data_IF_032195709115
#
_entry.id   IF_032195709115
#
_cell.length_a   1.000
_cell.length_b   1.000
_cell.length_c   1.000
_cell.angle_alpha   90.00
_cell.angle_beta   90.00
_cell.angle_gamma   90.00
#
_symmetry.space_group_name_H-M   'P 1'
#
loop_
_entity.id
_entity.type
_entity.pdbx_description
1 polymer ?
#
# COMPACT_ATOMS: atom_id res chain seq x y z
N UNK A 1 -11.95 -21.08 -8.63
CA UNK A 1 -12.48 -20.12 -8.95
C UNK A 1 -14.26 -19.32 -8.49
N UNK A 2 -14.90 -20.26 -8.43
CA UNK A 2 -16.10 -19.90 -8.20
C UNK A 2 -16.77 -19.30 -6.93
N UNK A 3 -15.66 -20.33 -6.06
CA UNK A 3 -15.58 -19.40 -4.27
C UNK A 3 -15.29 -18.02 -4.05
N UNK A 4 -13.76 -17.95 -4.93
CA UNK A 4 -13.29 -16.25 -4.47
C UNK A 4 -14.10 -15.42 -5.45
N UNK A 5 -14.95 -15.61 -6.78
CA UNK A 5 -15.87 -15.00 -7.46
C UNK A 5 -16.89 -14.38 -6.51
N UNK A 6 -17.33 -15.37 -5.24
CA UNK A 6 -18.59 -14.85 -4.28
C UNK A 6 -18.14 -13.88 -3.31
N UNK A 7 -17.09 -14.46 -2.66
CA UNK A 7 -16.55 -13.44 -1.65
C UNK A 7 -16.57 -12.25 -2.23
N UNK A 8 -15.85 -11.64 -3.45
CA UNK A 8 -15.70 -10.04 -3.64
C UNK A 8 -17.36 -9.53 -3.81
N UNK A 9 -18.20 -10.46 -4.38
CA UNK A 9 -19.72 -9.74 -4.65
C UNK A 9 -20.20 -9.77 -3.41
N UNK A 10 -19.88 -10.34 -2.10
CA UNK A 10 -20.36 -9.91 -0.99
C UNK A 10 -19.94 -9.06 -0.26
N UNK A 11 -19.00 -8.22 -0.94
CA UNK A 11 -18.37 -7.04 0.01
C UNK A 11 -18.80 -5.69 -0.02
N UNK A 12 -19.72 -5.84 -1.67
CA UNK A 12 -20.11 -4.56 -2.27
C UNK A 12 -21.44 -4.07 -1.33
N UNK A 13 -22.24 -5.59 -0.95
CA UNK A 13 -23.58 -5.62 0.23
C UNK A 13 -23.23 -4.82 1.45
N UNK A 14 -21.75 -5.38 1.97
CA UNK A 14 -21.56 -4.55 3.23
C UNK A 14 -20.85 -3.02 3.32
N UNK A 15 -20.83 -2.38 1.76
CA UNK A 15 -20.61 -0.84 1.94
C UNK A 15 -22.36 -0.27 2.63
N UNK A 16 -22.82 -0.93 2.58
CA UNK A 16 -24.62 0.30 2.93
C UNK A 16 -25.13 -0.29 4.68
N UNK A 17 -24.06 -1.50 5.00
CA UNK A 17 -24.23 -2.13 6.56
C UNK A 17 -22.66 -1.00 7.49
N UNK A 18 -21.86 -1.21 6.91
CA UNK A 18 -20.43 -0.99 7.24
C UNK A 18 -20.38 0.96 8.23
N UNK A 19 -21.36 1.53 7.55
CA UNK A 19 -21.32 2.96 8.14
C UNK A 19 -22.17 3.16 9.75
N UNK A 20 -21.77 1.54 10.42
CA UNK A 20 -22.72 1.11 11.65
C UNK A 20 -20.79 0.80 12.40
N UNK A 21 -20.16 -0.18 11.68
CA UNK A 21 -18.93 -0.96 11.56
C UNK A 21 -17.70 0.08 11.84
N UNK A 22 -16.92 0.89 11.54
CA UNK A 22 -15.75 0.99 11.70
C UNK A 22 -15.22 1.63 12.91
N UNK A 23 -16.48 1.61 13.85
CA UNK A 23 -15.74 1.82 15.76
C UNK A 23 -15.68 0.69 16.26
N UNK A 24 -16.35 -0.50 15.55
CA UNK A 24 -16.02 -1.76 15.96
C UNK A 24 -14.90 -2.76 15.76
N UNK A 25 -14.59 -2.37 14.35
CA UNK A 25 -13.33 -2.64 13.67
C UNK A 25 -12.16 -2.41 14.80
N UNK A 26 -11.96 -1.08 14.95
CA UNK A 26 -10.62 -0.90 15.79
C UNK A 26 -11.15 -1.75 17.46
N UNK A 27 -12.27 -1.98 18.01
CA UNK A 27 -12.58 -2.65 19.06
C UNK A 27 -11.91 -4.02 19.05
N UNK A 28 -12.61 -4.81 17.98
CA UNK A 28 -12.57 -5.91 18.22
C UNK A 28 -11.07 -6.83 17.76
N UNK A 29 -10.17 -5.53 16.78
CA UNK A 29 -8.87 -6.04 16.73
C UNK A 29 -7.82 -5.93 18.35
N UNK A 30 -8.28 -4.93 18.79
CA UNK A 30 -7.74 -4.81 20.69
C UNK A 30 -8.61 -5.57 21.26
N UNK A 31 -9.99 -6.47 21.51
CA UNK A 31 -10.71 -6.68 22.14
C UNK A 31 -10.19 -8.20 22.38
N UNK A 32 -9.80 -8.79 21.09
CA UNK A 32 -9.59 -10.02 20.46
C UNK A 32 -8.14 -10.27 21.42
N UNK A 33 -7.22 -9.03 21.65
CA UNK A 33 -5.92 -9.16 22.47
C UNK A 33 -5.85 -9.14 24.03
N UNK A 34 -6.94 -8.52 24.76
CA UNK A 34 -7.78 -8.72 26.08
C UNK A 34 -8.62 -10.19 26.45
N UNK A 35 -8.51 -11.11 25.63
CA UNK A 35 -9.26 -12.85 25.98
C UNK A 35 -7.72 -13.83 26.18
N UNK A 36 -8.08 -14.33 27.43
CA UNK A 36 -7.06 -14.94 27.86
C UNK A 36 -7.26 -16.46 26.90
N UNK A 37 -6.13 -16.70 26.34
CA UNK A 37 -6.20 -17.77 25.33
C UNK A 37 -6.74 -18.23 24.00
N UNK A 38 -6.39 -17.20 22.89
CA UNK A 38 -7.27 -18.08 22.01
C UNK A 38 -6.69 -19.61 22.10
N UNK A 39 -7.50 -20.51 21.19
CA UNK A 39 -7.39 -21.92 20.97
C UNK A 39 -6.54 -21.76 19.53
N UNK A 40 -5.16 -22.00 19.60
CA UNK A 40 -3.86 -22.35 18.42
C UNK A 40 -5.12 -23.22 17.47
N UNK A 41 -4.99 -22.96 16.16
CA UNK A 41 -5.38 -23.71 14.93
C UNK A 41 -6.63 -23.64 14.99
N UNK A 42 -7.71 -23.29 15.69
CA UNK A 42 -9.40 -23.01 15.96
C UNK A 42 -9.69 -21.70 14.91
N UNK A 43 -8.69 -20.84 14.54
CA UNK A 43 -9.05 -19.38 13.80
C UNK A 43 -8.54 -19.42 12.97
N UNK A 44 -9.42 -18.34 11.98
CA UNK A 44 -8.78 -18.05 10.50
C UNK A 44 -8.48 -16.43 11.38
N UNK A 45 -7.68 -15.91 11.30
CA UNK A 45 -7.55 -14.32 11.60
C UNK A 45 -7.59 -13.85 9.78
N UNK A 46 -8.24 -12.72 9.58
CA UNK A 46 -8.55 -11.63 8.15
C UNK A 46 -8.64 -10.87 8.36
N UNK A 47 -7.24 -10.42 7.93
CA UNK A 47 -7.58 -8.67 7.72
C UNK A 47 -8.28 -8.36 6.54
N UNK A 48 -9.12 -6.87 7.91
CA UNK A 48 -9.47 -6.20 7.08
C UNK A 48 -9.38 -4.53 6.72
N UNK A 49 -8.98 -4.18 5.42
CA UNK A 49 -8.36 -2.92 4.85
C UNK A 49 -9.42 -2.15 4.26
N UNK A 50 -9.32 -0.80 4.39
CA UNK A 50 -10.25 0.59 3.85
C UNK A 50 -10.19 -0.43 2.10
N UNK A 51 -11.33 0.02 1.78
CA UNK A 51 -11.40 0.00 -0.04
C UNK A 51 -10.39 -0.34 -0.40
N UNK A 52 -9.89 -0.96 -1.44
CA UNK A 52 -8.89 -0.92 -2.57
C UNK A 52 -9.81 0.02 -3.66
N UNK A 53 -8.79 0.32 -4.82
CA UNK A 53 -8.73 0.75 -5.88
C UNK A 53 -9.96 0.38 -7.50
N UNK A 54 -10.26 -0.92 -7.00
CA UNK A 54 -10.93 -1.74 -7.70
C UNK A 54 -12.47 -1.61 -7.31
N UNK A 55 -12.44 -1.99 -5.85
CA UNK A 55 -13.86 -1.73 -5.14
C UNK A 55 -14.04 -0.14 -5.05
N UNK A 56 -13.36 0.53 -5.31
CA UNK A 56 -14.03 2.46 -4.90
C UNK A 56 -13.99 2.62 -6.66
N UNK A 57 -13.77 1.89 -7.57
CA UNK A 57 -14.06 1.96 -9.04
C UNK A 57 -15.72 1.05 -9.31
N UNK A 58 -16.10 0.35 -8.72
CA UNK A 58 -17.28 -0.36 -8.47
C UNK A 58 -18.42 0.61 -7.70
N UNK A 59 -18.01 1.16 -6.48
CA UNK A 59 -18.07 2.13 -5.75
C UNK A 59 -19.00 3.58 -6.71
N UNK A 60 -18.01 3.60 -7.72
CA UNK A 60 -18.03 4.89 -8.40
C UNK A 60 -19.20 4.68 -10.10
N UNK A 61 -19.44 3.00 -9.95
CA UNK A 61 -20.41 2.19 -11.14
C UNK A 61 -19.75 1.78 -12.03
N UNK A 62 -18.45 1.94 -12.28
CA UNK A 62 -17.41 1.66 -13.33
C UNK A 62 -17.94 0.33 -13.48
N UNK A 63 -18.33 -0.34 -14.76
CA UNK A 63 -19.27 -1.56 -14.98
C UNK A 63 -17.75 -2.84 -15.07
N UNK A 64 -17.96 -4.09 -14.50
CA UNK A 64 -16.84 -5.16 -14.59
C UNK A 64 -16.13 -5.32 -15.89
N UNK A 65 -16.84 -4.99 -17.01
CA UNK A 65 -16.54 -5.12 -18.50
C UNK A 65 -15.12 -3.77 -18.77
N UNK A 66 -15.21 -2.79 -18.16
CA UNK A 66 -14.02 -1.69 -18.33
C UNK A 66 -13.29 -2.19 -17.44
N UNK A 67 -13.06 -2.50 -16.29
CA UNK A 67 -12.20 -3.45 -14.80
C UNK A 67 -11.26 -4.55 -15.61
N UNK A 68 -12.33 -5.53 -16.75
CA UNK A 68 -11.56 -6.86 -16.98
C UNK A 68 -10.94 -5.87 -18.11
N UNK A 69 -11.37 -5.37 -19.13
CA UNK A 69 -10.68 -4.60 -20.33
C UNK A 69 -9.22 -4.23 -19.61
N UNK A 70 -9.19 -3.55 -18.81
CA UNK A 70 -7.91 -3.02 -18.11
C UNK A 70 -7.37 -4.13 -17.64
N UNK A 71 -7.58 -5.13 -16.90
CA UNK A 71 -7.08 -6.17 -16.29
C UNK A 71 -6.05 -7.07 -18.22
N UNK A 72 -7.09 -6.91 -18.78
CA UNK A 72 -6.48 -7.71 -19.84
C UNK A 72 -5.56 -7.22 -20.46
N UNK A 73 -5.28 -5.50 -20.57
CA UNK A 73 -4.25 -5.18 -20.97
C UNK A 73 -2.89 -5.05 -20.27
N UNK A 74 -3.48 -5.61 -18.98
CA UNK A 74 -2.26 -5.96 -18.18
C UNK A 74 -1.64 -7.02 -18.14
N UNK A 75 -2.64 -7.92 -18.14
CA UNK A 75 -2.49 -9.51 -18.46
C UNK A 75 -1.22 -9.59 -20.03
N UNK A 76 -2.06 -8.63 -21.20
CA UNK A 76 -1.58 -9.22 -22.44
C UNK A 76 -0.13 -8.00 -22.72
N UNK A 77 -0.31 -7.46 -21.40
CA UNK A 77 1.08 -5.89 -21.94
C UNK A 77 0.78 -5.25 -22.94
N UNK A 78 -0.93 -5.03 -23.61
CA UNK A 78 -1.03 -4.17 -24.27
C UNK A 78 -1.73 -2.60 -24.18
N UNK A 79 -1.31 -1.55 -24.73
CA UNK A 79 -1.71 -0.22 -24.25
C UNK A 79 -3.46 -0.35 -24.38
N UNK A 80 -3.95 -0.03 -22.86
CA UNK A 80 -5.20 0.66 -22.86
C UNK A 80 -5.97 1.92 -24.00
N UNK A 81 -6.77 1.67 -24.49
CA UNK A 81 -7.95 3.04 -25.27
C UNK A 81 -7.61 3.86 -24.24
N UNK A 82 -7.10 5.10 -25.11
CA UNK A 82 -7.09 6.64 -24.79
C UNK A 82 -8.24 6.60 -23.48
N UNK A 83 -9.19 7.04 -24.21
CA UNK A 83 -10.47 7.02 -22.93
C UNK A 83 -11.01 6.36 -22.05
N UNK A 84 -10.30 5.08 -21.77
CA UNK A 84 -10.34 4.25 -20.64
C UNK A 84 -8.95 5.08 -19.86
N UNK A 85 -8.18 5.02 -20.61
CA UNK A 85 -6.74 5.54 -19.44
C UNK A 85 -6.99 6.82 -18.90
N UNK A 86 -7.40 7.93 -19.63
CA UNK A 86 -7.76 8.95 -19.24
C UNK A 86 -9.13 8.97 -18.19
N UNK A 87 -9.59 8.04 -18.42
CA UNK A 87 -10.46 7.73 -17.11
C UNK A 87 -10.83 7.44 -16.00
N UNK A 88 -9.65 5.95 -15.89
CA UNK A 88 -9.10 5.20 -15.04
C UNK A 88 -7.79 6.38 -14.11
N UNK A 89 -7.22 7.56 -14.98
CA UNK A 89 -6.41 8.30 -13.96
C UNK A 89 -7.17 9.40 -13.54
N UNK A 90 -8.21 9.87 -13.92
CA UNK A 90 -9.28 10.66 -13.26
C UNK A 90 -9.90 9.89 -12.18
N UNK A 91 -9.99 9.08 -12.02
CA UNK A 91 -10.29 7.97 -10.69
C UNK A 91 -9.24 7.76 -9.87
N UNK A 92 -8.19 7.40 -10.12
CA UNK A 92 -7.33 7.23 -9.90
C UNK A 92 -6.74 8.54 -8.74
N UNK A 93 -7.09 9.52 -9.90
CA UNK A 93 -6.64 11.43 -8.77
C UNK A 93 -7.61 11.51 -7.44
N UNK A 94 -8.83 11.03 -7.73
CA UNK A 94 -10.04 10.86 -6.84
C UNK A 94 -9.89 10.23 -5.57
N UNK A 95 -9.36 8.69 -6.24
CA UNK A 95 -9.55 7.71 -4.88
C UNK A 95 -7.97 8.39 -3.85
N UNK A 96 -7.42 9.14 -4.62
CA UNK A 96 -5.66 9.67 -3.74
C UNK A 96 -6.52 10.94 -2.95
N UNK A 97 -7.60 11.66 -3.13
CA UNK A 97 -7.69 12.25 -2.46
C UNK A 97 -9.01 11.93 -1.37
N UNK A 98 -9.75 10.72 -1.76
CA UNK A 98 -10.66 10.31 -0.68
C UNK A 98 -10.14 9.02 -0.15
N UNK A 99 -9.28 8.24 -0.92
CA UNK A 99 -8.62 7.20 0.27
C UNK A 99 -10.05 6.20 -0.03
N UNK A 100 -9.48 5.21 0.61
CA UNK A 100 -10.56 3.70 0.84
C UNK A 100 -11.68 3.54 1.90
N UNK A 101 -11.38 4.83 3.29
CA UNK A 101 -12.80 4.82 4.26
C UNK A 101 -13.90 4.53 3.89
N UNK A 102 -14.52 3.81 4.21
CA UNK A 102 -16.25 3.52 3.60
C UNK A 102 -16.94 5.06 4.15
N UNK A 103 -17.25 5.61 4.81
CA UNK A 103 -17.69 6.53 5.29
C UNK A 103 -16.95 8.04 4.76
N UNK A 104 -15.78 8.06 4.06
CA UNK A 104 -15.30 9.00 3.16
C UNK A 104 -15.98 9.34 1.99
N UNK A 105 -15.83 7.49 1.45
CA UNK A 105 -16.39 7.49 -0.27
C UNK A 105 -17.39 7.31 0.05
N UNK A 106 -18.20 7.03 0.95
CA UNK A 106 -19.53 7.45 0.64
C UNK A 106 -20.29 8.70 0.67
N UNK A 107 -19.79 9.82 1.27
CA UNK A 107 -19.62 11.19 1.61
C UNK A 107 -19.23 12.00 0.03
N UNK A 108 -18.02 11.23 -0.61
CA UNK A 108 -17.77 11.45 -1.86
C UNK A 108 -18.87 11.08 -2.52
N UNK A 109 -18.87 10.33 -2.95
CA UNK A 109 -20.39 9.49 -3.84
C UNK A 109 -21.70 10.49 -3.61
N UNK A 110 -21.88 10.78 -2.57
CA UNK A 110 -23.31 11.42 -2.59
C UNK A 110 -22.88 13.24 -2.46
N UNK A 111 -21.90 13.75 -2.29
CA UNK A 111 -22.05 15.11 -2.39
C UNK A 111 -21.02 15.59 -3.44
N UNK A 112 -19.87 14.74 -4.08
CA UNK A 112 -19.27 14.94 -4.94
C UNK A 112 -17.96 16.53 -3.99
N UNK A 113 -18.05 16.99 -2.82
CA UNK A 113 -17.59 18.18 -2.20
C UNK A 113 -16.40 17.68 -1.41
N UNK A 114 -15.22 18.66 -2.34
CA UNK A 114 -14.05 18.28 -1.25
C UNK A 114 -13.92 18.67 0.08
N UNK A 115 -14.18 19.95 0.16
CA UNK A 115 -14.22 20.43 1.51
C UNK A 115 -15.05 19.45 2.70
N UNK A 116 -16.12 19.01 2.20
CA UNK A 116 -16.65 17.87 3.14
C UNK A 116 -16.02 16.65 3.17
N UNK A 117 -15.50 16.00 2.28
CA UNK A 117 -14.22 14.75 1.96
C UNK A 117 -13.46 15.11 3.25
N UNK A 118 -12.93 16.77 3.57
CA UNK A 118 -11.34 16.59 3.81
C UNK A 118 -12.01 16.85 5.73
N UNK A 119 -13.32 17.57 5.75
CA UNK A 119 -13.91 17.77 7.25
C UNK A 119 -14.08 16.47 7.69
N UNK A 120 -14.55 15.06 7.05
CA UNK A 120 -14.66 14.62 7.49
C UNK A 120 -13.62 13.03 7.38
N UNK A 121 -12.48 13.66 6.97
CA UNK A 121 -11.08 12.97 7.29
C UNK A 121 -10.25 13.82 8.35
N UNK A 122 -10.78 14.54 8.47
CA UNK A 122 -10.46 15.26 9.58
C UNK A 122 -10.76 15.04 10.91
N UNK A 123 -12.29 14.90 11.29
CA UNK A 123 -12.52 14.41 12.05
C UNK A 123 -11.74 12.60 12.12
N UNK A 124 -12.24 11.53 11.19
CA UNK A 124 -11.81 10.40 11.12
C UNK A 124 -10.14 10.77 12.15
N UNK A 125 -9.61 11.57 11.75
CA UNK A 125 -7.96 12.04 11.73
C UNK A 125 -7.96 11.74 13.61
N UNK A 126 -8.85 12.31 13.77
CA UNK A 126 -9.16 13.31 15.61
C UNK A 126 -9.49 12.09 16.21
N UNK A 127 -10.28 11.22 15.60
CA UNK A 127 -10.70 9.81 16.43
C UNK A 127 -9.66 9.02 16.58
N UNK A 128 -8.99 8.68 15.53
CA UNK A 128 -7.41 7.49 15.90
C UNK A 128 -6.91 8.74 16.58
N UNK A 129 -6.49 10.23 16.58
CA UNK A 129 -5.34 10.46 17.83
C UNK A 129 -6.10 10.23 19.19
N UNK A 130 -7.12 10.49 19.08
CA UNK A 130 -8.27 10.01 20.80
C UNK A 130 -7.86 8.51 21.17
N UNK A 131 -8.02 7.81 20.07
CA UNK A 131 -8.25 6.08 20.36
C UNK A 131 -6.86 6.10 20.72
N UNK A 132 -5.62 6.62 19.75
CA UNK A 132 -3.76 6.22 20.24
C UNK A 132 -3.71 7.18 22.35
N UNK A 133 -4.79 7.68 22.38
CA UNK A 133 -4.43 8.40 23.86
C UNK A 133 -5.66 7.20 24.94
N UNK A 134 -6.47 6.64 24.46
CA UNK A 134 -7.21 5.90 25.57
C UNK A 134 -6.52 4.18 25.29
N UNK A 135 -6.19 3.60 24.22
CA UNK A 135 -5.61 1.92 24.59
C UNK A 135 -4.17 1.93 24.63
N UNK A 136 -3.36 3.45 24.48
CA UNK A 136 -1.99 2.83 24.85
C UNK A 136 -1.55 3.16 26.23
N UNK A 137 -0.11 2.74 26.88
CA UNK A 137 0.04 2.91 28.07
C UNK A 137 0.32 4.55 28.58
N UNK A 138 0.24 5.30 29.63
CA UNK A 138 0.07 6.54 29.59
C UNK A 138 1.81 6.83 29.34
N UNK A 139 3.14 6.44 29.35
CA UNK A 139 4.06 6.29 28.99
C UNK A 139 4.13 6.41 27.45
N UNK A 140 3.45 6.02 27.02
CA UNK A 140 3.99 5.90 25.37
C UNK A 140 2.85 6.72 24.40
N UNK A 141 1.51 7.45 25.47
CA UNK A 141 1.06 7.83 24.25
C UNK A 141 1.32 9.20 24.02
N UNK A 142 2.14 9.83 24.67
CA UNK A 142 2.35 11.00 23.85
C UNK A 142 3.64 10.54 22.48
N UNK A 143 4.85 9.54 22.19
CA UNK A 143 5.59 9.08 21.85
C UNK A 143 4.68 8.97 20.40
N UNK A 144 3.80 7.80 20.69
CA UNK A 144 2.95 7.30 19.40
C UNK A 144 2.22 8.53 18.93
N UNK A 145 1.61 9.37 19.41
CA UNK A 145 1.34 10.21 18.64
C UNK A 145 2.21 11.06 17.77
N UNK A 146 3.23 11.57 18.39
CA UNK A 146 4.38 12.55 18.22
C UNK A 146 5.01 11.43 16.66
N UNK A 147 4.91 10.27 16.70
CA UNK A 147 5.47 9.33 15.91
C UNK A 147 4.33 9.29 14.54
N UNK A 148 3.36 9.49 14.76
CA UNK A 148 2.11 10.02 13.69
C UNK A 148 1.89 11.15 13.00
N UNK A 149 2.16 11.82 13.77
CA UNK A 149 2.50 13.14 13.31
C UNK A 149 3.49 13.36 12.24
N UNK A 150 4.36 12.99 12.67
CA UNK A 150 5.86 13.18 11.97
C UNK A 150 6.08 12.13 10.65
N UNK A 151 4.87 11.75 10.04
CA UNK A 151 5.03 10.41 8.63
C UNK A 151 4.69 11.92 7.94
N UNK A 152 3.84 13.03 7.68
CA UNK A 152 4.39 13.88 6.20
C UNK A 152 5.38 14.39 6.05
N UNK A 153 6.32 14.32 7.36
CA UNK A 153 7.76 15.24 7.53
C UNK A 153 8.51 14.08 6.77
N UNK A 154 8.50 12.75 7.64
CA UNK A 154 9.45 11.39 6.94
C UNK A 154 9.25 11.31 5.27
N UNK A 155 8.35 11.50 5.02
CA UNK A 155 7.99 11.08 3.71
C UNK A 155 8.06 12.55 2.48
N UNK A 156 8.71 13.51 3.01
CA UNK A 156 8.81 14.76 2.58
C UNK A 156 10.11 14.70 2.04
N UNK A 157 11.26 13.94 2.86
CA UNK A 157 12.07 13.65 2.44
C UNK A 157 13.24 12.91 1.50
N UNK A 158 13.84 13.71 0.92
CA UNK A 158 14.58 12.83 -0.39
C UNK A 158 14.65 11.30 0.30
N UNK A 159 15.92 11.11 1.17
CA UNK A 159 15.58 9.70 2.00
C UNK A 159 14.37 9.59 2.74
N UNK A 160 13.62 9.22 2.71
CA UNK A 160 11.92 8.39 3.19
C UNK A 160 12.67 7.50 4.44
N UNK A 161 13.96 6.85 4.81
CA UNK A 161 14.07 5.96 5.96
C UNK A 161 13.48 6.69 7.42
N UNK A 162 12.93 6.18 8.04
CA UNK A 162 12.74 6.74 9.39
C UNK A 162 13.46 7.03 10.18
N UNK A 163 13.52 8.28 10.40
CA UNK A 163 14.49 9.07 11.39
C UNK A 163 13.85 9.63 12.36
N UNK A 164 14.10 8.83 13.60
CA UNK A 164 13.69 9.24 14.93
C UNK A 164 14.28 10.85 15.48
N UNK A 165 15.01 11.50 14.89
CA UNK A 165 15.21 12.85 15.32
C UNK A 165 14.21 13.68 14.51
N UNK A 166 13.23 13.02 13.24
CA UNK A 166 12.30 14.16 12.71
C UNK A 166 11.49 14.18 13.53
N UNK A 167 11.23 12.88 14.47
CA UNK A 167 9.59 12.80 15.17
C UNK A 167 10.30 14.26 16.23
N UNK A 168 11.40 14.04 16.91
CA UNK A 168 11.90 15.02 18.08
C UNK A 168 13.57 14.81 17.85
N UNK A 169 13.65 16.46 18.18
CA UNK A 169 15.44 16.56 18.39
C UNK A 169 15.72 15.63 19.69
N UNK A 170 17.04 14.81 19.21
CA UNK A 170 17.46 13.93 20.20
C UNK A 170 16.67 12.35 20.43
N UNK A 171 15.71 12.54 19.56
CA UNK A 171 14.52 11.72 19.46
C UNK A 171 15.74 9.74 19.26
N UNK A 172 15.70 9.24 20.23
CA UNK A 172 16.32 7.84 19.65
C UNK A 172 15.23 6.48 19.63
N UNK A 173 15.90 5.61 19.00
CA UNK A 173 15.21 4.25 18.70
C UNK A 173 14.26 3.53 19.84
N UNK A 174 15.35 3.58 21.08
CA UNK A 174 14.95 2.89 22.44
C UNK A 174 13.65 3.90 22.60
N UNK A 175 13.37 5.28 22.48
CA UNK A 175 12.10 5.66 22.63
C UNK A 175 10.88 5.47 21.74
N UNK A 176 10.75 5.60 20.70
CA UNK A 176 9.86 5.57 19.35
C UNK A 176 9.55 3.98 18.46
N UNK A 177 10.47 3.36 19.05
CA UNK A 177 10.45 2.03 18.28
C UNK A 177 8.88 1.04 18.70
N UNK A 178 8.52 1.10 19.95
CA UNK A 178 7.59 0.83 20.26
C UNK A 178 6.44 1.33 19.58
N UNK A 179 6.16 2.67 19.55
CA UNK A 179 5.27 3.69 19.56
C UNK A 179 5.34 3.22 17.89
N UNK A 180 5.77 3.21 17.00
CA UNK A 180 5.74 2.66 15.47
C UNK A 180 4.80 1.44 15.24
N UNK A 181 5.49 0.71 16.35
CA UNK A 181 4.98 -0.91 16.54
C UNK A 181 3.46 -1.03 16.92
N UNK A 182 3.13 -0.39 17.66
CA UNK A 182 1.62 0.00 18.15
C UNK A 182 0.71 0.78 17.23
N UNK A 183 1.58 1.53 16.25
CA UNK A 183 0.41 2.23 14.90
C UNK A 183 0.60 1.25 13.48
N UNK A 184 1.34 -0.11 13.85
CA UNK A 184 1.32 -0.88 13.09
C UNK A 184 0.03 -2.00 13.26
N UNK A 185 0.14 -2.39 14.71
CA UNK A 185 -0.98 -3.51 15.06
C UNK A 185 -1.97 -2.85 15.30
N UNK A 186 -2.33 -1.78 15.29
CA UNK A 186 -3.34 -0.79 15.22
C UNK A 186 -3.70 -0.38 13.81
N UNK A 187 -2.74 -0.82 12.90
CA UNK A 187 -3.48 -1.01 11.51
C UNK A 187 -3.46 0.16 10.63
N UNK A 188 -3.17 1.78 11.23
CA UNK A 188 -2.40 2.59 10.98
C UNK A 188 -1.68 2.98 9.68
N UNK A 189 -0.42 2.84 9.95
CA UNK A 189 0.80 2.58 9.21
C UNK A 189 1.29 1.20 8.46
N UNK A 190 1.99 1.38 8.30
CA UNK A 190 3.03 -0.25 7.74
C UNK A 190 4.09 -0.02 7.39
N UNK A 191 5.09 -0.26 8.28
CA UNK A 191 6.27 -0.06 7.57
C UNK A 191 7.50 -0.96 6.25
N UNK A 192 8.13 -0.14 5.61
CA UNK A 192 8.62 -0.94 4.18
C UNK A 192 9.77 -1.12 4.64
N UNK A 193 10.54 -2.26 4.37
CA UNK A 193 11.86 -2.55 5.02
C UNK A 193 12.89 -2.43 4.09
N UNK A 194 14.52 -2.12 4.61
CA UNK A 194 15.34 -2.25 3.38
C UNK A 194 15.99 -3.49 3.42
N UNK A 195 16.35 -4.01 2.18
CA UNK A 195 16.66 -5.19 2.09
C UNK A 195 18.64 -5.04 2.19
N UNK A 196 18.68 -6.15 2.50
CA UNK A 196 20.49 -6.15 2.05
C UNK A 196 20.59 -6.53 0.66
N UNK A 197 19.82 -7.61 0.43
CA UNK A 197 20.26 -8.32 -1.26
C UNK A 197 18.87 -7.98 -1.84
N UNK A 198 18.27 -8.12 -3.21
CA UNK A 198 17.38 -7.43 -4.25
C UNK A 198 17.48 -9.55 -5.13
N UNK A 199 17.28 -10.08 -3.71
CA UNK A 199 16.80 -11.38 -4.17
C UNK A 199 15.33 -12.00 -3.23
N UNK A 200 14.84 -13.14 -3.87
CA UNK A 200 14.45 -13.61 -2.98
C UNK A 200 15.08 -14.78 -1.61
N UNK A 201 14.35 -15.38 -0.54
CA UNK A 201 13.44 -14.27 -0.10
C UNK A 201 13.53 -13.05 0.77
N UNK A 202 12.84 -11.94 0.08
CA UNK A 202 13.10 -10.84 0.64
C UNK A 202 12.68 -10.75 2.63
N UNK A 203 12.16 -11.30 2.86
CA UNK A 203 11.52 -11.82 4.37
C UNK A 203 13.10 -11.65 5.21
N UNK A 204 13.75 -12.70 4.42
CA UNK A 204 15.04 -13.28 5.14
C UNK A 204 16.34 -12.26 4.89
N UNK A 205 16.47 -11.33 3.54
CA UNK A 205 17.56 -10.15 3.76
C UNK A 205 16.77 -8.66 4.00
N UNK A 206 15.88 -8.91 4.69
CA UNK A 206 15.11 -7.41 5.45
C UNK A 206 16.59 -7.39 6.75
N UNK A 207 16.68 -5.69 6.64
CA UNK A 207 16.77 -4.85 7.86
C UNK A 207 15.99 -3.96 8.49
N UNK A 208 15.80 -4.67 9.84
CA UNK A 208 14.24 -4.50 10.65
C UNK A 208 14.76 -3.15 11.61
N UNK A 209 15.92 -2.73 11.23
CA UNK A 209 15.99 -1.05 11.98
C UNK A 209 16.08 0.31 10.84
N UNK A 210 16.21 -0.42 9.32
CA UNK A 210 15.78 0.59 8.26
C UNK A 210 14.67 0.03 7.85
N UNK A 211 13.81 1.61 8.04
CA UNK A 211 12.15 1.05 7.53
C UNK A 211 12.00 2.39 7.23
N UNK A 212 10.88 1.95 6.15
CA UNK A 212 9.87 3.46 5.91
C UNK A 212 8.71 3.41 6.28
N UNK A 213 8.00 5.04 6.59
CA UNK A 213 6.78 4.70 7.13
C UNK A 213 5.92 4.84 6.14
N UNK A 214 4.28 4.28 5.84
CA UNK A 214 3.54 4.55 4.78
C UNK A 214 1.98 4.64 5.79
N UNK A 215 1.42 5.14 5.69
CA UNK A 215 -0.29 4.88 5.89
C UNK A 215 -1.02 3.94 5.31
N UNK A 216 -1.63 2.88 6.04
CA UNK A 216 -2.25 2.06 5.39
C UNK A 216 -3.52 2.51 4.44
N UNK A 217 -4.18 3.68 4.29
CA UNK A 217 -4.84 4.54 3.87
C UNK A 217 -3.92 5.99 3.01
N UNK A 218 -4.11 5.89 1.94
CA UNK A 218 -3.92 7.04 1.15
C UNK A 218 -4.48 7.97 1.36
N UNK A 219 -5.83 8.32 1.85
CA UNK A 219 -6.74 8.90 2.01
C UNK A 219 -6.42 9.69 3.97
N UNK A 220 -5.95 8.84 4.39
CA UNK A 220 -5.03 9.13 5.72
C UNK A 220 -4.46 10.28 6.03
N UNK A 221 -2.85 9.90 4.98
CA UNK A 221 -2.41 10.78 4.53
C UNK A 221 -2.58 12.06 4.09
N UNK A 222 -3.62 11.92 2.88
CA UNK A 222 -4.08 13.42 2.50
C UNK A 222 -4.71 14.30 3.45
N UNK A 223 -5.30 13.67 4.80
CA UNK A 223 -6.25 14.20 5.62
C UNK A 223 -5.10 14.80 6.97
N UNK A 224 -3.38 14.04 6.93
CA UNK A 224 -2.36 14.93 7.63
C UNK A 224 -1.58 16.16 6.65
N UNK A 225 -1.81 16.16 5.65
CA UNK A 225 -1.61 17.64 4.18
C UNK A 225 -2.58 18.60 4.89
N UNK A 226 -2.08 19.79 4.55
CA UNK A 226 -2.59 21.29 4.82
C UNK A 226 -3.73 21.48 3.32
N UNK A 227 -4.74 22.12 4.61
CA UNK A 227 -5.87 22.41 3.86
C UNK A 227 -5.74 22.66 2.09
N UNK A 228 -6.41 22.23 1.03
CA UNK A 228 -6.38 22.95 -0.06
C UNK A 228 -5.34 21.32 -1.13
N UNK A 229 -4.29 21.21 -0.14
CA UNK A 229 -3.37 20.07 -1.04
C UNK A 229 -4.43 18.88 -1.97
N UNK A 230 -5.82 18.59 -1.96
CA UNK A 230 -6.73 17.52 -2.43
C UNK A 230 -6.83 18.70 -3.96
N UNK A 231 -7.06 19.87 -4.12
CA UNK A 231 -7.56 20.60 -4.98
C UNK A 231 -5.66 20.57 -5.91
N UNK A 232 -4.69 20.96 -5.48
CA UNK A 232 -3.40 20.71 -5.76
C UNK A 232 -3.39 19.31 -6.36
N UNK A 233 -3.63 18.03 -5.88
CA UNK A 233 -3.67 16.79 -6.84
C UNK A 233 -4.49 16.97 -7.72
N UNK A 234 -5.85 17.34 -7.86
CA UNK A 234 -6.77 17.22 -9.04
C UNK A 234 -6.06 17.87 -9.88
N UNK A 235 -5.32 19.34 -9.83
CA UNK A 235 -4.78 19.76 -10.76
C UNK A 235 -3.31 19.53 -10.93
N UNK A 236 -2.81 18.84 -10.83
CA UNK A 236 -1.30 18.21 -10.68
C UNK A 236 0.12 19.35 -10.30
N UNK A 237 -0.69 20.15 -9.59
CA UNK A 237 0.24 21.27 -9.11
C UNK A 237 1.30 20.69 -8.20
N UNK A 238 0.83 19.69 -7.75
CA UNK A 238 1.59 19.18 -6.09
C UNK A 238 3.66 19.07 -6.87
N UNK A 239 4.43 20.28 -6.68
CA UNK A 239 5.73 19.65 -7.52
C UNK A 239 6.40 18.81 -6.64
N UNK A 240 6.68 19.22 -5.03
CA UNK A 240 7.49 18.83 -4.40
C UNK A 240 7.08 17.20 -3.92
N UNK A 241 5.85 17.51 -3.05
CA UNK A 241 5.39 16.53 -1.95
C UNK A 241 4.93 15.11 -3.33
N UNK A 242 4.25 15.29 -4.33
CA UNK A 242 3.99 14.26 -5.33
C UNK A 242 4.11 13.13 -5.28
N UNK A 243 5.90 12.94 -5.31
CA UNK A 243 6.27 11.57 -5.16
C UNK A 243 6.07 10.87 -3.92
N UNK A 244 6.43 11.54 -2.64
CA UNK A 244 5.81 10.78 -1.55
C UNK A 244 4.60 10.53 -1.60
N UNK A 245 3.11 10.70 -2.29
CA UNK A 245 2.03 10.64 -2.12
C UNK A 245 1.75 9.01 -2.94
N UNK A 246 2.32 9.07 -4.22
CA UNK A 246 2.38 8.23 -5.44
C UNK A 246 3.15 6.78 -4.70
N UNK A 247 4.03 7.25 -3.45
CA UNK A 247 4.76 5.69 -3.25
C UNK A 247 4.34 5.53 -2.26
N UNK A 248 3.27 6.29 -1.34
CA UNK A 248 2.33 5.87 -0.23
C UNK A 248 1.24 5.07 -1.14
N UNK A 249 0.82 5.65 -2.63
CA UNK A 249 -0.25 4.96 -2.68
C UNK A 249 -0.08 3.81 -3.16
N UNK A 250 1.20 3.11 -3.96
CA UNK A 250 1.68 2.14 -3.99
C UNK A 250 1.92 1.15 -2.58
N UNK A 251 2.55 1.59 -1.62
CA UNK A 251 2.63 0.83 -0.69
C UNK A 251 0.78 0.59 -0.20
N UNK A 252 -0.33 1.61 -0.08
CA UNK A 252 -1.28 1.63 0.10
C UNK A 252 -1.67 0.08 -0.52
N UNK A 253 -1.57 -0.49 -2.30
CA UNK A 253 -2.23 -1.26 -3.18
C UNK A 253 -1.36 -2.61 -2.56
N UNK A 254 0.01 -2.39 -2.18
CA UNK A 254 0.82 -3.65 -2.01
C UNK A 254 0.25 -4.16 -1.05
N UNK A 255 0.37 -3.50 0.39
CA UNK A 255 -0.29 -4.08 1.14
C UNK A 255 -2.04 -4.42 1.40
N UNK A 256 -3.06 -3.69 0.38
CA UNK A 256 -4.83 -4.60 0.48
C UNK A 256 -4.46 -6.27 -0.52
N UNK A 257 -2.99 -5.90 -1.65
CA UNK A 257 -3.07 -7.26 -1.89
C UNK A 257 -2.29 -8.42 -0.96
N UNK A 258 -2.19 -8.22 0.18
CA UNK A 258 -1.24 -8.62 1.22
C UNK A 258 0.12 -9.35 1.15
N UNK A 259 0.77 -7.83 0.37
CA UNK A 259 2.22 -8.38 0.19
C UNK A 259 2.90 -7.40 1.47
N UNK A 260 3.69 -7.94 1.77
CA UNK A 260 4.80 -7.64 2.87
C UNK A 260 5.84 -6.04 1.76
N UNK A 261 5.96 -4.82 2.89
CA UNK A 261 6.73 -3.85 1.70
C UNK A 261 8.17 -3.98 2.13
N UNK A 262 8.72 -4.20 1.33
CA UNK A 262 10.43 -3.67 0.94
C UNK A 262 10.93 -2.72 0.12
N UNK A 263 12.42 -2.25 0.29
CA UNK A 263 12.58 -1.29 -0.31
C UNK A 263 14.30 -1.42 -0.67
N UNK A 264 14.82 -0.98 -1.33
CA UNK A 264 16.64 -1.63 -1.08
C UNK A 264 17.11 -0.31 -1.48
N UNK A 265 17.99 0.23 -0.10
CA UNK A 265 19.10 1.28 -0.67
C UNK A 265 20.52 1.12 0.04
N UNK A 266 21.10 1.80 -0.52
CA UNK A 266 22.74 1.39 0.10
C UNK A 266 23.07 2.88 0.48
N UNK A 267 24.45 3.00 1.36
CA UNK A 267 25.17 3.98 1.53
C UNK A 267 25.86 4.82 0.12
N UNK A 268 25.86 4.12 -0.80
CA UNK A 268 26.19 4.56 -2.45
C UNK A 268 25.40 5.64 -2.72
N UNK A 269 24.22 5.50 -2.25
CA UNK A 269 23.04 6.70 -2.60
C UNK A 269 22.05 6.07 -4.29
N UNK A 270 22.19 4.95 -4.13
CA UNK A 270 21.48 3.73 -4.83
C UNK A 270 20.50 3.20 -4.29
N UNK A 271 18.98 3.53 -4.53
CA UNK A 271 17.67 3.68 -3.82
C UNK A 271 16.60 3.14 -5.01
N UNK A 272 15.83 1.98 -4.44
CA UNK A 272 14.54 1.67 -5.37
C UNK A 272 13.76 1.57 -4.67
N UNK A 273 12.58 2.33 -4.99
CA UNK A 273 10.92 2.58 -4.65
C UNK A 273 11.02 1.03 -3.67
N UNK A 274 10.36 0.05 -4.21
CA UNK A 274 9.99 -1.18 -4.10
C UNK A 274 10.84 -2.36 -4.72
N UNK A 275 11.07 -3.63 -3.79
CA UNK A 275 11.03 -4.78 -4.15
C UNK A 275 9.95 -5.38 -3.93
N UNK A 276 9.37 -6.09 -4.68
CA UNK A 276 8.09 -7.37 -4.37
C UNK A 276 8.78 -8.41 -5.41
N UNK A 277 7.70 -9.42 -4.66
CA UNK A 277 7.51 -10.93 -5.27
C UNK A 277 6.59 -10.64 -6.89
N UNK A 278 6.39 -10.92 -7.57
CA UNK A 278 5.83 -10.51 -8.91
C UNK A 278 6.06 -11.96 -9.56
N UNK A 279 4.95 -12.84 -10.15
CA UNK A 279 4.97 -14.43 -10.74
C UNK A 279 6.63 -14.93 -10.26
N UNK A 280 7.09 -15.30 -8.99
CA UNK A 280 7.88 -16.05 -8.99
C UNK A 280 9.28 -15.38 -8.59
N UNK A 281 9.37 -14.08 -9.03
CA UNK A 281 10.87 -13.59 -8.99
C UNK A 281 10.53 -12.24 -8.29
N UNK A 282 11.84 -11.64 -7.66
CA UNK A 282 12.44 -10.36 -7.52
C UNK A 282 12.27 -9.25 -8.30
N UNK A 283 11.27 -8.26 -8.34
CA UNK A 283 11.00 -7.38 -9.36
C UNK A 283 11.32 -5.95 -8.57
N UNK A 284 11.47 -5.10 -9.02
CA UNK A 284 11.68 -4.33 -8.91
C UNK A 284 10.68 -3.27 -9.35
N UNK A 285 9.86 -2.68 -8.22
CA UNK A 285 8.90 -1.23 -8.56
C UNK A 285 9.76 0.05 -8.27
N UNK A 286 9.35 0.80 -8.91
CA UNK A 286 9.75 2.31 -9.43
C UNK A 286 8.64 3.40 -9.64
N UNK A 287 8.55 4.11 -8.84
CA UNK A 287 6.97 5.00 -8.84
C UNK A 287 7.71 6.43 -9.83
N UNK A 288 6.99 7.20 -10.80
CA UNK A 288 7.54 8.20 -10.72
C UNK A 288 6.31 9.38 -11.21
N UNK A 289 6.10 10.67 -10.28
CA UNK A 289 5.40 11.53 -10.26
C UNK A 289 5.37 12.10 -11.57
N UNK A 290 6.37 11.82 -12.20
CA UNK A 290 6.56 12.66 -13.43
C UNK A 290 7.08 11.57 -14.73
N UNK A 291 7.43 12.22 -15.90
CA UNK A 291 7.93 11.73 -16.83
C UNK A 291 9.66 11.75 -16.48
N UNK A 292 10.06 10.59 -16.23
CA UNK A 292 11.28 10.75 -15.37
C UNK A 292 12.46 9.43 -15.22
N UNK A 293 13.62 9.64 -15.40
CA UNK A 293 14.89 8.79 -15.81
C UNK A 293 14.91 8.10 -13.94
N UNK A 294 14.31 6.43 -13.85
CA UNK A 294 15.02 5.71 -13.01
C UNK A 294 16.19 5.12 -13.04
N UNK A 295 17.53 5.93 -12.71
CA UNK A 295 19.08 5.63 -13.17
C UNK A 295 18.90 4.81 -11.87
N UNK A 296 18.46 4.80 -10.94
CA UNK A 296 19.22 3.39 -9.92
C UNK A 296 18.32 1.86 -9.99
N UNK A 297 17.38 1.92 -10.83
CA UNK A 297 16.52 1.26 -11.57
C UNK A 297 17.51 0.52 -12.66
N UNK A 298 17.49 1.65 -13.34
CA UNK A 298 18.53 1.56 -14.90
C UNK A 298 20.31 0.55 -14.26
N UNK A 299 20.60 1.10 -13.34
CA UNK A 299 22.00 0.73 -13.09
C UNK A 299 21.51 -0.64 -12.53
N UNK A 300 21.01 -1.44 -11.64
CA UNK A 300 20.77 -2.90 -11.12
C UNK A 300 20.62 -3.14 -12.25
N UNK A 301 19.53 -3.05 -13.20
CA UNK A 301 19.34 -3.99 -14.47
C UNK A 301 20.11 -4.51 -15.10
N UNK A 302 20.89 -3.30 -15.52
CA UNK A 302 22.64 -3.48 -16.11
C UNK A 302 23.52 -4.31 -15.76
N UNK A 303 23.35 -4.32 -13.94
CA UNK A 303 24.34 -5.17 -13.35
C UNK A 303 23.88 -6.84 -12.63
N UNK A 304 23.18 -7.35 -13.60
CA UNK A 304 22.21 -8.57 -13.07
C UNK A 304 23.16 -9.28 -12.22
N UNK A 305 24.44 -9.30 -12.54
CA UNK A 305 25.47 -10.24 -11.84
C UNK A 305 25.73 -9.87 -10.30
N UNK A 306 25.15 -8.74 -10.23
CA UNK A 306 25.49 -8.24 -8.66
C UNK A 306 24.06 -8.41 -7.69
N UNK A 307 22.92 -7.86 -8.75
CA UNK A 307 21.45 -7.13 -8.21
C UNK A 307 20.75 -8.52 -8.47
N UNK A 308 20.93 -9.75 -8.92
CA UNK A 308 20.13 -11.18 -9.31
C UNK A 308 18.99 -10.50 -9.85
N UNK A 309 18.77 -9.01 -10.09
CA UNK A 309 17.26 -8.73 -10.38
C UNK A 309 16.87 -8.77 -12.30
N UNK A 310 15.88 -9.87 -12.35
CA UNK A 310 15.83 -9.38 -13.75
C UNK A 310 15.13 -8.49 -14.92
N UNK A 311 13.60 -8.20 -13.95
CA UNK A 311 12.81 -7.58 -14.55
C UNK A 311 12.36 -5.92 -13.12
N UNK A 312 12.22 -4.97 -14.07
CA UNK A 312 11.39 -3.74 -13.33
C UNK A 312 10.45 -3.18 -13.85
N UNK A 313 9.43 -3.06 -13.14
CA UNK A 313 7.89 -2.09 -13.43
C UNK A 313 8.10 -0.75 -12.97
N UNK A 314 7.88 -0.03 -14.08
CA UNK A 314 8.02 1.56 -13.95
C UNK A 314 6.49 1.99 -13.95
N UNK A 315 6.28 2.58 -12.34
CA UNK A 315 4.75 3.34 -12.31
C UNK A 315 4.80 4.82 -12.84
N UNK A 316 3.34 5.63 -13.56
CA UNK A 316 3.39 6.83 -13.44
C UNK A 316 2.48 7.03 -14.84
N UNK A 317 2.47 8.16 -14.86
CA UNK A 317 2.00 9.20 -15.95
C UNK A 317 2.28 8.60 -17.32
N UNK A 318 1.93 7.04 -17.40
CA UNK A 318 2.69 6.56 -18.98
C UNK A 318 1.23 5.86 -18.99
N UNK A 319 0.89 5.05 -20.36
CA UNK A 319 0.53 4.40 -20.50
C UNK A 319 1.12 2.83 -20.72
N UNK A 320 0.46 1.50 -20.86
CA UNK A 320 1.38 0.41 -20.58
C UNK A 320 2.11 -0.02 -22.11
N UNK A 321 3.33 -0.41 -21.60
CA UNK A 321 4.84 -0.24 -22.92
C UNK A 321 5.70 -1.29 -22.00
N UNK A 322 6.59 -1.95 -22.82
CA UNK A 322 7.49 -3.06 -22.50
C UNK A 322 8.82 -2.32 -23.68
N UNK A 323 9.82 -2.41 -23.00
CA UNK A 323 11.31 -2.26 -23.61
C UNK A 323 11.98 -3.35 -22.77
N UNK A 324 12.24 -4.08 -23.63
CA UNK A 324 13.38 -5.32 -22.84
C UNK A 324 12.51 -5.83 -21.94
N UNK A 325 13.56 -5.73 -20.54
CA UNK A 325 13.20 -6.29 -18.91
C UNK A 325 12.38 -5.06 -17.93
N UNK A 326 12.06 -3.64 -18.81
CA UNK A 326 11.29 -2.92 -18.30
C UNK A 326 9.90 -3.17 -18.82
N UNK A 327 8.74 -3.40 -17.84
CA UNK A 327 7.43 -3.19 -18.33
C UNK A 327 7.02 -1.82 -17.66
N UNK A 328 6.86 -0.60 -18.43
CA UNK A 328 6.18 0.44 -18.12
C UNK A 328 4.27 0.40 -17.64
N UNK A 329 3.95 0.93 -16.68
CA UNK A 329 2.47 1.03 -15.93
C UNK A 329 1.56 2.25 -16.39
N UNK A 330 0.51 2.57 -16.21
CA UNK A 330 0.16 3.61 -15.66
C UNK A 330 -0.45 3.36 -13.96
N UNK A 331 0.07 4.36 -13.40
CA UNK A 331 -0.19 4.07 -11.95
C UNK A 331 -1.37 3.38 -11.45
N UNK A 332 -2.51 3.37 -12.21
CA UNK A 332 -3.95 2.43 -11.38
C UNK A 332 -3.37 1.71 -11.77
N UNK A 333 -2.90 1.01 -12.16
CA UNK A 333 -2.07 -0.43 -12.97
C UNK A 333 -1.56 -1.34 -11.23
N UNK A 334 -1.29 -0.37 -10.11
CA UNK A 334 -1.03 -0.93 -9.39
C UNK A 334 -1.33 -1.51 -8.65
N UNK A 335 -2.73 -1.53 -8.19
CA UNK A 335 -3.37 -2.97 -7.84
C UNK A 335 -3.60 -4.06 -8.03
N UNK A 336 -2.87 -3.76 -9.45
CA UNK A 336 -2.96 -5.55 -10.09
C UNK A 336 -1.86 -6.10 -9.70
N UNK A 337 -0.44 -5.52 -9.49
CA UNK A 337 0.50 -6.21 -8.76
C UNK A 337 0.55 -6.94 -7.73
N UNK A 338 -0.37 -8.38 -7.84
CA UNK A 338 -0.52 -9.28 -6.71
C UNK A 338 0.30 -10.39 -7.16
N UNK A 339 1.04 -10.70 -6.14
CA UNK A 339 1.92 -12.72 -6.27
C UNK A 339 0.43 -13.25 -6.32
N UNK A 340 0.03 -13.82 -7.63
CA UNK A 340 -0.43 -14.94 -7.79
C UNK A 340 0.54 -16.38 -7.77
N UNK A 341 0.29 -16.87 -6.79
CA UNK A 341 1.02 -18.64 -6.73
C UNK A 341 0.16 -19.25 -7.73
N UNK A 342 0.57 -19.55 -9.36
CA UNK A 342 -0.03 -20.30 -10.09
C UNK A 342 0.22 -21.48 -9.76
N UNK A 343 0.25 -22.28 -9.42
CA UNK A 343 0.33 -23.87 -9.14
C UNK A 343 0.57 -23.91 -7.89
N UNK A 344 -0.49 -24.20 -6.71
CA UNK A 344 -0.58 -23.96 -5.76
C UNK A 344 -0.71 -25.52 -5.27
N UNK A 345 -0.48 -26.60 -5.72
CA UNK A 345 -0.92 -27.97 -5.68
C UNK A 345 0.37 -28.62 -6.09
N UNK A 346 0.39 -29.44 -4.51
CA UNK A 346 1.77 -30.10 -4.43
C UNK A 346 1.30 -31.11 -4.85
N UNK A 347 2.13 -31.73 -6.40
CA UNK A 347 1.89 -32.77 -7.25
C UNK A 347 2.38 -34.17 -6.31
N UNK A 348 1.19 -35.04 -6.69
CA UNK A 348 1.73 -36.60 -5.86
C UNK A 348 2.93 -37.09 -6.14
N UNK A 349 3.63 -37.87 -5.12
CA UNK A 349 4.77 -37.99 -5.01
C UNK A 349 4.21 -40.01 -5.88
N UNK A 350 4.91 -40.44 -7.12
CA UNK A 350 4.36 -41.49 -7.90
C UNK A 350 5.65 -42.38 -6.71
N UNK A 351 5.16 -43.52 -6.01
CA UNK A 351 5.43 -44.19 -5.39
C UNK A 351 5.60 -45.19 -5.58
N UNK A 352 5.57 -45.36 -6.87
CA UNK A 352 5.54 -47.17 -7.66
C UNK A 352 6.50 -47.22 -7.84
N UNK A 353 7.75 -46.55 -7.90
CA UNK A 353 9.43 -47.46 -7.90
C UNK A 353 10.11 -47.66 -6.27
N UNK A 354 9.09 -47.57 -5.51
CA UNK A 354 9.28 -48.54 -3.88
C UNK A 354 9.02 -49.54 -4.23
N UNK A 355 9.77 -50.08 -4.58
CA UNK A 355 9.56 -51.89 -4.42
C UNK A 355 10.18 -52.35 -3.04
N UNK A 356 8.89 -52.49 -2.19
CA UNK A 356 9.17 -52.52 -0.44
C UNK A 356 10.05 -54.44 -0.69
N UNK A 357 11.15 -54.59 -0.28
CA UNK A 357 12.33 -55.65 -0.46
C UNK A 357 12.11 -56.75 0.52
#
# INVERSE_FOLDING_TARGET
>A
MARAKRYRRDRILFVRIVGIFNHILLIFSQQVALQDSVPVGYETVVDMYPLDFEEFLWANGISGRVIDSVKSCFENETVVPDGIHKAMMDLLYRYVIVGGLPDVVNCFLETKNIELIYKMQRNLLAEYEEDMVKYADDADKPHIRECFESIPMQLAKENKKFQYSVVKKGGRASQYLGSIQWLEDAGIVRRCYNTQATELPLEGNSIKECFKVYTTDIGILMAMLDYGTQVDVLKGNLLGYKGAIFENLMADFLCKSGQKLYYFHKDSGLELDFLVRFKGECVILEVKAHTGKAKSMMTVLKNKNVYHVKSAIKLGHYNVGREGELLTLPLYMGFLLEDRIEDSIIPDIDLSSLTVI
#
